data_IF_067072257625
#
_entry.id   IF_067072257625
#
_cell.length_a   1.000
_cell.length_b   1.000
_cell.length_c   1.000
_cell.angle_alpha   90.00
_cell.angle_beta   90.00
_cell.angle_gamma   90.00
#
_symmetry.space_group_name_H-M   'P 1'
#
loop_
_entity.id
_entity.type
_entity.pdbx_description
1 polymer ?
#
# COMPACT_ATOMS: atom_id res chain seq x y z
N UNK A 1 12.74 2.62 -4.02
CA UNK A 1 12.51 3.27 -2.82
C UNK A 1 12.17 2.76 -1.79
N UNK A 2 12.64 2.11 -0.60
CA UNK A 2 12.09 1.59 0.36
C UNK A 2 11.43 2.50 0.84
N UNK A 3 10.29 2.05 1.84
CA UNK A 3 8.99 2.95 2.24
C UNK A 3 9.44 3.85 3.69
N UNK A 4 10.22 4.89 4.08
CA UNK A 4 10.59 5.39 4.88
C UNK A 4 9.39 5.41 6.07
N UNK A 5 9.08 4.17 7.09
CA UNK A 5 8.27 4.26 7.80
C UNK A 5 8.55 5.42 9.04
N UNK A 6 7.61 6.43 8.87
CA UNK A 6 7.42 6.71 9.99
C UNK A 6 6.92 6.53 11.08
N UNK A 7 7.42 6.38 12.14
CA UNK A 7 7.22 5.18 13.22
C UNK A 7 6.50 5.97 14.34
N UNK A 8 5.45 6.73 13.85
CA UNK A 8 4.79 7.30 14.74
C UNK A 8 4.12 6.70 15.95
N UNK A 9 3.56 7.52 16.76
CA UNK A 9 3.31 7.47 17.83
C UNK A 9 1.82 6.60 17.78
N UNK A 10 1.77 5.21 17.59
CA UNK A 10 0.29 4.48 17.65
C UNK A 10 -0.72 4.88 18.79
N UNK A 11 -1.83 5.05 17.87
CA UNK A 11 -2.85 5.60 18.58
C UNK A 11 -3.65 4.65 18.62
N UNK A 12 -5.47 4.46 18.49
CA UNK A 12 -6.55 4.13 18.28
C UNK A 12 -6.63 3.90 17.08
N UNK A 13 -6.84 3.13 16.33
CA UNK A 13 -7.54 2.30 14.71
C UNK A 13 -5.81 2.23 14.22
N UNK A 14 -4.78 2.54 14.95
CA UNK A 14 -3.97 2.27 13.96
C UNK A 14 -3.71 0.66 13.50
N UNK A 15 -3.16 0.18 12.69
CA UNK A 15 -2.80 -0.95 12.36
C UNK A 15 -1.65 -1.44 12.97
N UNK A 16 -1.46 -2.23 13.47
CA UNK A 16 0.15 -2.64 14.59
C UNK A 16 0.47 -4.59 14.24
N UNK A 17 1.56 -4.92 14.32
CA UNK A 17 2.55 -5.86 14.29
C UNK A 17 3.39 -5.98 15.60
N UNK A 18 3.13 -7.18 16.39
CA UNK A 18 4.03 -7.49 17.33
C UNK A 18 3.72 -8.72 17.83
N UNK A 19 4.36 -9.03 19.27
CA UNK A 19 4.51 -10.26 20.21
C UNK A 19 3.44 -10.25 21.59
N UNK A 20 2.79 -11.67 21.25
CA UNK A 20 1.86 -11.20 22.50
C UNK A 20 2.81 -11.74 23.81
N UNK A 21 2.04 -10.99 24.86
CA UNK A 21 2.25 -12.07 26.18
C UNK A 21 3.16 -13.83 26.03
N UNK A 22 2.48 -14.36 25.13
CA UNK A 22 2.80 -15.95 24.96
C UNK A 22 4.02 -16.07 23.57
N UNK A 23 4.44 -15.05 23.16
CA UNK A 23 5.64 -15.32 22.16
C UNK A 23 4.91 -15.39 20.51
N UNK A 24 3.18 -14.90 20.90
CA UNK A 24 2.90 -15.45 19.91
C UNK A 24 2.84 -14.23 18.86
N UNK A 25 3.28 -14.33 17.65
CA UNK A 25 3.21 -13.17 16.67
C UNK A 25 1.49 -12.82 15.93
N UNK A 26 1.27 -11.28 15.91
CA UNK A 26 0.41 -11.03 15.64
C UNK A 26 0.31 -9.40 15.04
N UNK A 27 -1.15 -9.65 13.72
CA UNK A 27 -1.54 -7.92 13.10
C UNK A 27 -3.11 -8.36 13.72
N UNK A 28 -3.17 -6.93 13.96
CA UNK A 28 -4.48 -6.23 14.38
C UNK A 28 -4.37 -4.77 14.51
N UNK A 29 -5.40 -4.50 14.64
CA UNK A 29 -5.45 -3.05 15.15
C UNK A 29 -5.87 -2.31 16.51
N UNK A 30 -5.33 -1.48 16.72
CA UNK A 30 -5.49 -1.15 17.98
C UNK A 30 -7.39 -0.35 18.56
N UNK A 31 -7.42 -1.08 19.60
CA UNK A 31 -9.08 -0.70 19.85
C UNK A 31 -9.00 0.42 20.78
N UNK A 32 -7.94 0.38 21.49
CA UNK A 32 -7.26 1.58 22.70
C UNK A 32 -6.12 1.28 22.71
N UNK A 33 -5.72 2.88 23.45
CA UNK A 33 -4.58 3.21 24.17
C UNK A 33 -4.64 3.51 25.60
N UNK A 34 -3.98 3.10 26.36
CA UNK A 34 -4.38 3.45 28.42
C UNK A 34 -3.10 4.52 28.37
N UNK A 35 -3.35 5.37 28.91
CA UNK A 35 -2.39 6.27 29.54
C UNK A 35 -1.11 5.89 30.14
N UNK A 36 -0.73 4.80 30.87
CA UNK A 36 0.27 3.85 30.93
C UNK A 36 0.84 3.52 30.06
N UNK A 37 0.85 3.34 28.48
CA UNK A 37 1.30 2.72 27.63
C UNK A 37 1.07 1.34 27.18
N UNK A 38 0.02 1.07 28.03
CA UNK A 38 -1.17 -0.50 27.15
C UNK A 38 -1.55 -0.48 26.30
N UNK A 39 -1.38 -1.10 25.59
CA UNK A 39 -2.46 -0.78 24.26
C UNK A 39 -3.26 -2.34 24.23
N UNK A 40 -4.62 -2.20 23.66
CA UNK A 40 -5.93 -3.04 23.40
C UNK A 40 -5.72 -3.54 21.70
N UNK A 41 -5.58 -4.42 21.67
CA UNK A 41 -5.61 -4.81 19.75
C UNK A 41 -6.27 -6.07 19.40
N UNK A 42 -7.11 -5.73 19.00
CA UNK A 42 -7.92 -6.53 18.13
C UNK A 42 -7.40 -7.71 17.11
N UNK A 43 -7.25 -8.78 17.47
CA UNK A 43 -6.08 -9.36 16.22
C UNK A 43 -6.72 -9.63 15.34
N UNK A 44 -6.13 -9.99 14.06
CA UNK A 44 -6.85 -10.31 12.36
C UNK A 44 -6.04 -11.62 11.98
N UNK A 45 -4.97 -11.42 12.32
CA UNK A 45 -3.81 -12.86 11.89
C UNK A 45 -3.25 -13.00 13.23
N UNK A 46 -2.66 -14.44 12.95
CA UNK A 46 -1.51 -14.52 14.32
C UNK A 46 -0.84 -15.75 14.09
N UNK A 47 0.31 -16.30 14.22
CA UNK A 47 0.50 -17.92 13.80
C UNK A 47 -0.22 -18.56 15.25
N UNK A 48 -0.89 -18.19 15.64
CA UNK A 48 -1.67 -19.12 17.11
C UNK A 48 -2.90 -18.83 16.43
N UNK A 49 -3.88 -19.61 15.96
CA UNK A 49 -4.94 -19.81 15.40
C UNK A 49 -6.37 -19.27 16.96
N UNK A 50 -5.90 -19.73 18.24
CA UNK A 50 -7.16 -19.62 18.85
C UNK A 50 -6.84 -17.61 19.46
N UNK A 51 -5.45 -17.16 19.03
CA UNK A 51 -5.57 -15.17 19.36
C UNK A 51 -6.21 -14.74 17.96
N UNK A 52 -6.69 -15.63 17.23
CA UNK A 52 -7.38 -14.20 16.35
C UNK A 52 -8.71 -14.26 16.08
N UNK A 53 -9.14 -12.90 16.23
CA UNK A 53 -10.41 -12.32 16.74
C UNK A 53 -10.65 -12.26 18.05
N UNK A 54 -9.62 -12.55 18.63
CA UNK A 54 -9.55 -12.17 20.01
C UNK A 54 -8.70 -10.59 20.62
N UNK A 55 -9.20 -10.12 21.39
CA UNK A 55 -8.35 -8.55 21.95
C UNK A 55 -7.51 -9.07 22.83
N UNK A 56 -6.28 -8.32 22.62
CA UNK A 56 -4.77 -8.75 23.62
C UNK A 56 -4.50 -7.67 23.85
N UNK A 57 -4.04 -7.65 25.00
CA UNK A 57 -3.27 -6.21 25.44
C UNK A 57 -2.44 -6.48 25.58
N UNK A 58 -1.02 -5.61 25.26
CA UNK A 58 0.43 -5.63 25.25
C UNK A 58 0.83 -3.96 25.16
N UNK A 59 2.09 -4.20 25.92
CA UNK A 59 2.77 -3.33 25.81
C UNK A 59 3.12 -2.31 24.90
N UNK A 60 3.34 -1.33 24.61
CA UNK A 60 3.30 -0.19 23.34
C UNK A 60 4.72 -0.64 22.57
N UNK A 61 5.87 -0.75 23.13
CA UNK A 61 7.22 -1.14 23.39
C UNK A 61 7.13 -2.62 22.52
N UNK A 62 6.31 -3.35 22.63
CA UNK A 62 6.18 -4.80 22.14
C UNK A 62 5.60 -4.49 20.71
N UNK A 63 5.02 -3.72 20.49
CA UNK A 63 3.66 -3.38 18.76
C UNK A 63 4.88 -2.60 18.26
N UNK A 64 4.13 -2.14 16.91
CA UNK A 64 5.33 -1.61 15.88
C UNK A 64 4.05 -0.89 14.58
N UNK A 65 3.51 -0.08 14.84
CA UNK A 65 2.80 0.68 14.01
C UNK A 65 3.03 -0.07 12.09
N UNK A 66 2.43 -0.62 11.58
CA UNK A 66 2.39 -0.56 10.29
C UNK A 66 2.43 0.73 9.38
N UNK A 67 2.78 0.61 8.41
CA UNK A 67 2.70 1.67 7.54
C UNK A 67 1.22 1.72 6.70
N UNK A 68 0.73 2.92 6.92
CA UNK A 68 -0.04 3.31 6.09
C UNK A 68 -0.44 2.33 5.01
N UNK A 69 -1.04 2.05 4.47
CA UNK A 69 -1.34 1.13 3.01
C UNK A 69 -1.96 2.45 1.91
N UNK A 70 -0.79 2.93 1.32
CA UNK A 70 -1.60 3.71 0.00
C UNK A 70 -1.48 3.09 -1.29
N UNK A 71 -2.08 2.70 -1.85
CA UNK A 71 -2.86 1.97 -3.01
C UNK A 71 -1.63 2.59 -4.21
N UNK A 72 -0.96 2.17 -4.95
CA UNK A 72 -0.01 2.25 -5.77
C UNK A 72 -0.07 2.00 -7.39
N UNK A 73 -0.66 1.09 -7.82
CA UNK A 73 -1.10 0.66 -9.00
C UNK A 73 -2.35 0.82 -9.21
N UNK A 74 -2.83 1.22 -10.84
CA UNK A 74 -4.14 1.63 -11.38
C UNK A 74 -4.74 -0.10 -10.81
N UNK A 75 -4.73 -0.97 -11.20
CA UNK A 75 -5.37 -2.27 -10.68
C UNK A 75 -5.10 -2.55 -9.29
N UNK A 76 -4.67 -2.17 -8.24
CA UNK A 76 -4.97 -1.72 -6.65
C UNK A 76 -6.50 -1.26 -6.86
N UNK A 77 -6.15 0.15 -7.03
CA UNK A 77 -7.19 1.10 -7.21
C UNK A 77 -8.59 0.90 -8.11
N UNK A 78 -8.41 0.17 -8.99
CA UNK A 78 -9.73 -0.34 -9.59
C UNK A 78 -10.09 -1.32 -8.47
N UNK A 79 -9.68 -2.30 -7.85
CA UNK A 79 -10.41 -2.97 -6.86
C UNK A 79 -11.03 -2.48 -5.82
N UNK A 80 -10.16 -1.25 -5.39
CA UNK A 80 -10.66 -0.73 -3.88
C UNK A 80 -12.22 0.36 -4.39
N UNK A 81 -12.09 0.92 -5.75
CA UNK A 81 -12.81 1.49 -6.64
C UNK A 81 -14.34 0.67 -6.61
N UNK A 82 -14.24 -0.47 -7.22
CA UNK A 82 -15.50 -1.71 -6.69
C UNK A 82 -15.63 -1.90 -5.48
N UNK A 83 -15.06 -2.18 -4.60
CA UNK A 83 -15.43 -2.22 -3.05
C UNK A 83 -15.84 -0.94 -2.74
N UNK A 84 -15.71 0.50 -3.59
CA UNK A 84 -16.50 1.67 -2.58
C UNK A 84 -17.64 1.60 -3.53
N UNK A 85 -17.80 1.01 -4.40
CA UNK A 85 -19.30 0.89 -5.27
C UNK A 85 -20.03 -0.56 -4.64
N UNK A 86 -19.73 -1.21 -4.32
CA UNK A 86 -20.62 -2.23 -3.27
C UNK A 86 -20.99 -1.55 -1.89
N UNK A 87 -19.84 -1.03 -1.58
CA UNK A 87 -20.86 -0.42 -0.10
C UNK A 87 -21.14 1.13 -0.20
N UNK A 88 -21.33 1.60 -1.51
CA UNK A 88 -22.05 2.73 -1.57
C UNK A 88 -21.53 4.19 -0.92
N UNK A 89 -20.21 3.68 -1.01
CA UNK A 89 -19.46 4.85 -0.31
C UNK A 89 -18.56 6.22 -1.38
N UNK A 90 -19.57 6.93 -1.26
CA UNK A 90 -19.68 8.12 -2.25
C UNK A 90 -18.38 8.96 -2.21
N UNK A 91 -17.83 9.39 -1.20
CA UNK A 91 -16.77 10.09 -0.66
C UNK A 91 -15.52 9.39 -0.98
N UNK A 92 -15.37 7.78 -0.16
CA UNK A 92 -14.01 7.36 -1.19
C UNK A 92 -13.99 6.85 -2.63
N UNK A 93 -15.18 6.96 -3.03
CA UNK A 93 -14.84 6.23 -4.93
C UNK A 93 -14.36 7.60 -5.01
N UNK A 94 -15.08 9.05 -5.09
CA UNK A 94 -14.45 9.83 -5.46
C UNK A 94 -12.94 10.18 -5.46
N UNK A 95 -12.72 10.12 -4.02
CA UNK A 95 -11.13 10.08 -3.80
C UNK A 95 -10.23 9.25 -4.69
N UNK A 96 -10.88 7.90 -4.39
CA UNK A 96 -10.23 6.54 -5.36
C UNK A 96 -9.88 7.12 -6.90
N UNK A 97 -11.30 7.47 -7.10
CA UNK A 97 -10.97 7.80 -8.37
C UNK A 97 -10.08 8.83 -9.09
N UNK A 98 -9.72 9.84 -8.34
CA UNK A 98 -8.62 11.10 -8.66
C UNK A 98 -7.27 10.00 -8.61
N UNK A 99 -7.01 9.51 -7.61
CA UNK A 99 -5.61 8.77 -7.67
C UNK A 99 -5.92 7.73 -8.84
N UNK A 100 -6.88 7.03 -9.53
CA UNK A 100 -6.90 6.50 -10.52
C UNK A 100 -6.34 6.92 -11.62
N UNK A 101 -7.13 8.09 -11.49
CA UNK A 101 -6.05 9.34 -12.95
C UNK A 101 -5.15 9.12 -13.16
N UNK A 102 -4.22 9.83 -11.83
CA UNK A 102 -3.16 9.99 -11.46
C UNK A 102 -1.87 8.85 -11.95
N UNK A 103 -2.53 7.69 -11.67
CA UNK A 103 -1.74 6.54 -11.74
C UNK A 103 -1.70 5.79 -12.84
N UNK A 104 -2.77 6.09 -13.68
CA UNK A 104 -3.13 5.31 -15.47
C UNK A 104 -1.87 6.30 -15.99
N UNK A 105 -2.39 8.06 -15.87
CA UNK A 105 -1.33 8.87 -16.55
C UNK A 105 0.39 8.00 -16.45
N UNK A 106 0.56 8.03 -14.98
CA UNK A 106 2.40 7.62 -14.87
C UNK A 106 2.23 6.50 -16.03
N UNK A 107 1.55 5.65 -15.63
CA UNK A 107 1.69 4.16 -16.20
C UNK A 107 1.51 4.39 -17.92
N UNK A 108 0.68 5.20 -18.47
CA UNK A 108 0.92 5.52 -20.02
C UNK A 108 2.35 6.11 -20.56
N UNK A 109 2.57 7.44 -19.72
CA UNK A 109 4.07 7.93 -19.53
C UNK A 109 5.56 6.84 -20.08
N UNK A 110 5.41 6.28 -18.98
CA UNK A 110 6.36 4.94 -18.91
C UNK A 110 6.16 3.98 -20.19
N UNK A 111 5.20 3.50 -20.88
CA UNK A 111 5.00 3.00 -22.22
C UNK A 111 5.46 3.78 -23.35
N UNK A 112 5.41 5.16 -23.66
CA UNK A 112 6.13 5.93 -24.46
C UNK A 112 7.40 5.71 -25.02
N UNK A 113 8.28 6.11 -23.35
CA UNK A 113 9.69 5.93 -23.92
C UNK A 113 10.43 4.61 -24.57
N UNK A 114 9.77 4.01 -24.31
CA UNK A 114 10.74 2.47 -24.59
C UNK A 114 10.10 2.27 -26.29
N UNK A 115 9.57 3.35 -27.11
CA UNK A 115 9.33 2.69 -28.15
C UNK A 115 10.19 3.97 -29.54
N UNK A 116 10.74 4.69 -28.94
CA UNK A 116 11.06 5.42 -29.58
C UNK A 116 12.82 5.82 -29.84
N UNK A 117 13.60 4.27 -29.31
CA UNK A 117 14.65 4.19 -30.17
C UNK A 117 14.76 2.42 -31.01
N UNK A 118 13.98 2.38 -31.98
CA UNK A 118 13.88 1.62 -32.72
C UNK A 118 13.36 2.19 -33.56
N UNK A 119 13.57 2.75 -34.75
CA UNK A 119 13.71 3.14 -36.14
C UNK A 119 14.02 4.43 -36.56
N UNK A 120 15.89 4.27 -36.93
CA UNK A 120 16.50 4.99 -37.21
C UNK A 120 17.71 4.71 -38.15
N UNK A 121 18.02 3.53 -38.76
CA UNK A 121 19.14 3.28 -39.30
C UNK A 121 19.07 3.09 -40.25
N UNK A 122 19.63 4.07 -41.31
CA UNK A 122 20.14 4.07 -42.87
C UNK A 122 18.82 3.71 -43.88
N UNK A 123 18.29 4.79 -44.31
CA UNK A 123 19.00 4.76 -45.64
C UNK A 123 19.70 6.45 -45.94
N UNK A 124 19.97 6.47 -47.47
CA UNK A 124 21.25 7.33 -48.15
C UNK A 124 22.41 6.90 -47.86
N UNK A 125 23.11 5.91 -48.93
CA UNK A 125 24.10 6.40 -50.00
C UNK A 125 23.80 5.49 -51.01
N UNK A 126 23.62 6.26 -52.34
CA UNK A 126 23.50 6.35 -53.35
C UNK A 126 23.13 6.89 -54.60
N UNK A 127 23.95 7.80 -54.76
CA UNK A 127 24.43 8.69 -56.04
C UNK A 127 26.16 8.08 -56.55
N UNK A 128 26.22 7.95 -57.21
CA UNK A 128 26.66 8.47 -58.74
C UNK A 128 27.99 8.87 -58.40
N UNK A 129 29.08 8.20 -58.94
CA UNK A 129 30.24 8.80 -59.68
C UNK A 129 30.38 8.24 -61.08
N UNK A 130 30.23 9.17 -62.05
CA UNK A 130 30.46 9.32 -63.69
C UNK A 130 32.04 9.86 -63.67
N UNK A 131 32.94 9.14 -64.00
CA UNK A 131 33.74 9.70 -64.95
C UNK A 131 35.40 8.71 -65.28
#
# INVERSE_FOLDING_TARGET
MAAVSEHGIIQEGDWVSGTSPLDERFIGYVESVDPHGMIKVMVTQSDHAETVNTVIETRRLKARKLPDYVPSTSEELRSLIELALLTYDKAWFEQLQGQFTEAAAKEAGRGGAKRSMVYNRTRLNGTENIK
#
